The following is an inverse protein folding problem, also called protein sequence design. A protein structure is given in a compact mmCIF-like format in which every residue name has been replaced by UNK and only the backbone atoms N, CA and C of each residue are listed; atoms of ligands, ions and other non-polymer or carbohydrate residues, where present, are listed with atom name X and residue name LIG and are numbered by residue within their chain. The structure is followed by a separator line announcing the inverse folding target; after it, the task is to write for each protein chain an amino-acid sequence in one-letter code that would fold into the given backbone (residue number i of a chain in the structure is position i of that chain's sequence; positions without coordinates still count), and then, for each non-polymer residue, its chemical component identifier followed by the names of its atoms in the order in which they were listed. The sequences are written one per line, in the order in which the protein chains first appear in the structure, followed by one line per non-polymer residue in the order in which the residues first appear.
data_IF_079749087502
#
_entry.id   IF_079749087502
#
_cell.length_a   1.000
_cell.length_b   1.000
_cell.length_c   1.000
_cell.angle_alpha   90.00
_cell.angle_beta   90.00
_cell.angle_gamma   90.00
#
_symmetry.space_group_name_H-M   'P 1'
#
loop_
_entity.id
_entity.type
_entity.pdbx_description
1 polymer ?
#
# COMPACT_ATOMS: atom_id res chain seq x y z
N UNK A 1 -27.40 28.79 37.56
CA UNK A 1 -26.74 27.76 37.28
C UNK A 1 -26.10 27.67 36.04
N UNK A 2 -25.07 28.03 35.76
CA UNK A 2 -24.21 28.36 34.39
C UNK A 2 -23.68 26.95 33.81
N UNK A 3 -24.85 27.26 32.41
CA UNK A 3 -24.60 25.59 31.62
C UNK A 3 -23.63 26.29 31.15
N UNK A 4 -22.85 25.00 31.23
CA UNK A 4 -21.40 24.35 30.60
C UNK A 4 -21.66 24.08 29.05
N UNK A 5 -21.46 25.38 28.49
CA UNK A 5 -21.34 24.77 26.95
C UNK A 5 -19.90 23.46 26.34
N UNK A 6 -20.69 22.38 26.27
CA UNK A 6 -19.81 20.96 25.62
C UNK A 6 -18.75 21.79 24.48
N UNK A 7 -17.93 22.27 24.40
CA UNK A 7 -16.83 22.75 23.50
C UNK A 7 -16.87 21.05 22.64
N UNK A 8 -16.71 21.18 21.26
CA UNK A 8 -16.88 20.50 20.34
C UNK A 8 -15.73 19.47 20.60
N UNK A 9 -15.48 18.02 20.75
CA UNK A 9 -14.39 16.92 20.76
C UNK A 9 -14.04 17.29 19.24
N UNK A 10 -12.69 18.32 19.40
CA UNK A 10 -12.16 17.89 17.84
C UNK A 10 -11.19 16.82 17.71
N UNK A 11 -11.43 16.71 16.39
CA UNK A 11 -10.35 15.05 16.04
C UNK A 11 -9.49 15.15 16.76
N UNK A 12 -8.95 14.17 17.47
CA UNK A 12 -7.83 14.07 17.99
C UNK A 12 -6.65 13.49 17.07
N UNK A 13 -7.27 13.14 15.48
CA UNK A 13 -6.30 13.12 14.14
C UNK A 13 -6.20 13.80 13.54
N UNK A 14 -6.98 15.21 13.29
CA UNK A 14 -7.02 16.16 12.79
C UNK A 14 -5.35 17.24 13.83
N UNK A 15 -5.89 16.59 15.09
CA UNK A 15 -4.70 17.57 16.05
C UNK A 15 -3.25 17.00 16.04
N UNK A 16 -3.49 15.24 16.13
CA UNK A 16 -1.75 14.52 15.51
C UNK A 16 -1.27 14.89 14.43
N UNK A 17 -2.66 15.27 13.38
CA UNK A 17 -1.82 15.35 11.86
C UNK A 17 -1.37 17.03 11.76
N UNK A 18 -1.66 18.07 12.59
CA UNK A 18 -1.37 19.19 12.25
C UNK A 18 -0.07 19.33 13.25
N UNK A 19 0.35 18.22 14.73
CA UNK A 19 1.66 18.52 15.81
C UNK A 19 2.30 18.09 15.51
N UNK A 20 2.28 17.06 14.85
CA UNK A 20 3.61 15.97 14.31
C UNK A 20 4.13 16.30 13.33
N UNK A 21 3.10 16.40 11.96
CA UNK A 21 3.61 16.32 10.40
C UNK A 21 3.59 17.94 10.47
N UNK A 22 5.06 17.97 10.28
CA UNK A 22 5.72 19.28 9.64
C UNK A 22 5.20 19.15 8.58
N UNK A 23 4.11 20.29 7.66
CA UNK A 23 3.76 20.72 6.45
C UNK A 23 4.78 20.14 5.24
N UNK A 24 6.27 20.34 5.60
CA UNK A 24 7.79 20.01 5.16
C UNK A 24 7.29 18.70 4.90
N UNK A 25 6.84 17.72 5.32
CA UNK A 25 7.04 15.78 5.36
C UNK A 25 5.64 15.84 4.47
N UNK A 26 4.51 16.55 4.64
CA UNK A 26 3.39 16.18 3.62
C UNK A 26 4.10 16.49 2.34
N UNK A 27 4.63 18.21 2.34
CA UNK A 27 5.08 18.06 0.41
C UNK A 27 6.26 17.39 -0.16
N UNK A 28 7.28 17.13 1.20
CA UNK A 28 8.38 16.10 0.33
C UNK A 28 7.74 14.83 0.11
N UNK A 29 6.60 14.44 0.83
CA UNK A 29 6.10 12.77 0.54
C UNK A 29 5.35 13.38 -1.17
N UNK A 30 4.57 14.16 -1.37
CA UNK A 30 3.82 14.30 -2.74
C UNK A 30 5.27 14.24 -3.87
N UNK A 31 6.31 15.12 -3.73
CA UNK A 31 7.19 15.78 -4.53
C UNK A 31 8.18 14.09 -4.80
N UNK A 32 8.59 13.92 -3.96
CA UNK A 32 8.98 12.65 -3.95
C UNK A 32 8.17 11.41 -4.72
N UNK A 33 7.09 11.52 -4.19
CA UNK A 33 6.39 10.17 -5.44
C UNK A 33 5.95 10.82 -6.18
N UNK A 34 6.09 12.02 -6.99
CA UNK A 34 5.79 12.57 -8.46
C UNK A 34 7.49 12.30 -8.96
N UNK A 35 8.22 12.12 -8.16
CA UNK A 35 9.73 12.18 -8.40
C UNK A 35 9.95 10.86 -9.02
N UNK A 36 9.45 9.88 -7.84
CA UNK A 36 9.14 8.63 -8.35
C UNK A 36 8.85 8.35 -9.36
N UNK A 37 7.90 8.57 -9.74
CA UNK A 37 6.71 8.52 -11.24
C UNK A 37 7.71 8.88 -12.15
N UNK A 38 8.13 9.77 -12.07
CA UNK A 38 8.68 10.41 -13.64
C UNK A 38 10.44 9.34 -13.75
N UNK A 39 11.08 9.22 -12.64
CA UNK A 39 12.11 8.10 -13.00
C UNK A 39 12.06 7.13 -13.45
N UNK A 40 10.51 6.73 -12.85
CA UNK A 40 9.84 5.42 -13.29
C UNK A 40 9.85 5.39 -15.08
N UNK A 41 9.25 6.10 -15.44
CA UNK A 41 8.98 6.68 -16.66
C UNK A 41 10.06 7.38 -17.43
N UNK A 42 10.72 7.20 -17.09
CA UNK A 42 12.44 7.37 -17.83
C UNK A 42 12.92 6.50 -18.39
N UNK A 43 13.01 5.95 -17.03
CA UNK A 43 13.75 4.13 -17.21
C UNK A 43 13.63 2.82 -17.89
N UNK A 44 11.69 3.41 -17.68
CA UNK A 44 10.91 1.99 -18.90
C UNK A 44 10.80 2.75 -20.29
N UNK A 45 11.13 4.08 -20.79
CA UNK A 45 11.26 5.00 -22.31
C UNK A 45 9.75 5.10 -22.58
N UNK A 46 8.67 5.29 -20.96
CA UNK A 46 7.39 5.49 -21.55
C UNK A 46 7.59 7.42 -21.45
N UNK A 47 8.37 8.07 -20.99
CA UNK A 47 8.71 9.27 -21.10
C UNK A 47 10.47 9.25 -22.04
N UNK A 48 10.17 10.10 -22.84
CA UNK A 48 11.69 10.23 -23.80
C UNK A 48 11.98 11.51 -23.81
N UNK A 49 13.32 11.71 -23.31
CA UNK A 49 13.44 13.68 -22.85
C UNK A 49 14.18 13.75 -24.29
N UNK A 50 13.85 15.11 -24.82
CA UNK A 50 14.70 15.33 -25.98
C UNK A 50 16.23 15.76 -25.68
N UNK A 51 17.05 15.34 -26.72
CA UNK A 51 18.56 15.52 -26.55
C UNK A 51 18.99 16.84 -26.46
N UNK A 52 17.61 17.82 -26.79
CA UNK A 52 18.35 19.24 -26.73
C UNK A 52 17.52 20.09 -25.39
N UNK A 53 17.44 18.78 -24.47
CA UNK A 53 16.87 19.30 -23.22
C UNK A 53 17.81 19.69 -22.21
N UNK A 54 18.12 20.67 -21.54
CA UNK A 54 19.73 21.51 -21.39
C UNK A 54 19.72 20.02 -20.00
N UNK A 55 21.12 19.91 -19.76
CA UNK A 55 21.40 18.46 -18.58
C UNK A 55 20.59 17.53 -18.61
N UNK A 56 19.60 17.26 -19.02
CA UNK A 56 18.81 15.97 -19.10
C UNK A 56 19.70 15.25 -19.90
N UNK A 57 19.27 16.19 -21.26
CA UNK A 57 19.02 15.31 -22.73
C UNK A 57 20.61 14.43 -22.85
N UNK A 58 21.64 14.95 -22.54
CA UNK A 58 22.54 13.90 -22.87
C UNK A 58 22.92 12.68 -22.20
N UNK A 59 22.22 12.58 -21.23
CA UNK A 59 22.18 11.61 -20.28
C UNK A 59 21.21 11.09 -19.86
N UNK A 60 19.74 11.10 -20.18
CA UNK A 60 18.33 10.58 -19.45
C UNK A 60 18.19 9.25 -18.42
N UNK A 61 18.72 8.45 -19.11
CA UNK A 61 18.72 7.49 -17.76
C UNK A 61 19.73 7.30 -16.31
N UNK A 62 21.21 8.02 -16.72
CA UNK A 62 21.56 8.33 -15.61
C UNK A 62 20.85 9.05 -14.57
N UNK A 63 20.51 10.45 -15.51
CA UNK A 63 19.35 11.47 -14.58
C UNK A 63 18.17 10.66 -13.80
N UNK A 64 17.55 9.89 -14.39
CA UNK A 64 16.94 8.96 -14.37
C UNK A 64 16.87 8.39 -13.09
N UNK A 65 17.63 7.75 -12.85
CA UNK A 65 18.62 6.72 -11.90
C UNK A 65 18.69 7.48 -10.30
N UNK A 66 19.50 8.56 -10.81
CA UNK A 66 19.33 9.65 -9.46
C UNK A 66 18.58 9.93 -9.34
N UNK A 67 17.70 10.57 -10.14
CA UNK A 67 15.86 10.99 -9.56
C UNK A 67 15.55 10.19 -8.46
N UNK A 68 15.05 8.31 -8.79
CA UNK A 68 14.75 7.56 -8.68
C UNK A 68 15.49 7.46 -6.93
N UNK A 69 17.03 7.35 -6.95
CA UNK A 69 17.47 6.94 -5.30
C UNK A 69 16.96 7.68 -4.49
N UNK A 70 17.59 9.37 -5.31
CA UNK A 70 17.12 10.57 -4.13
C UNK A 70 15.34 10.24 -3.69
N UNK A 71 14.44 10.54 -4.57
CA UNK A 71 12.90 10.07 -4.63
C UNK A 71 12.73 9.03 -3.66
N UNK A 72 13.63 8.06 -3.55
CA UNK A 72 13.13 6.80 -2.30
C UNK A 72 14.01 6.72 -1.03
N UNK A 73 14.91 7.69 -1.08
CA UNK A 73 15.50 8.23 -0.01
C UNK A 73 14.20 9.50 0.69
N UNK A 74 14.02 10.34 0.35
CA UNK A 74 12.81 11.25 0.27
C UNK A 74 11.55 10.20 0.97
N UNK A 75 11.06 9.61 0.39
CA UNK A 75 9.83 8.70 0.87
C UNK A 75 10.24 7.87 1.97
N UNK A 76 11.47 6.97 2.13
CA UNK A 76 11.93 6.68 3.25
C UNK A 76 11.84 7.64 4.45
N UNK A 77 12.40 8.65 4.45
CA UNK A 77 12.57 9.78 5.50
C UNK A 77 11.14 10.25 5.72
N UNK A 78 10.24 10.42 5.13
CA UNK A 78 8.45 10.71 5.44
C UNK A 78 7.88 9.35 5.83
N UNK A 79 8.54 8.12 5.40
CA UNK A 79 7.22 7.05 5.89
C UNK A 79 8.04 6.50 7.40
N UNK A 80 9.39 6.65 7.92
CA UNK A 80 10.67 6.35 9.08
C UNK A 80 9.44 7.12 10.08
N UNK A 81 8.96 7.78 10.56
CA UNK A 81 8.36 8.37 11.55
C UNK A 81 6.92 7.47 11.83
N UNK A 82 6.59 7.28 11.18
CA UNK A 82 5.34 6.14 10.95
C UNK A 82 5.66 5.26 11.10
N UNK A 83 6.48 5.01 10.96
CA UNK A 83 7.10 2.85 11.29
C UNK A 83 7.60 2.67 12.06
N UNK A 84 8.41 4.13 12.85
CA UNK A 84 8.95 3.96 14.50
C UNK A 84 7.53 4.00 15.44
N UNK A 85 6.93 4.68 15.27
CA UNK A 85 5.75 4.78 16.27
C UNK A 85 4.89 3.30 15.95
N UNK A 86 4.51 2.49 14.37
CA UNK A 86 3.84 1.64 14.66
C UNK A 86 4.91 0.64 15.52
N UNK A 87 6.12 0.31 15.40
CA UNK A 87 6.79 -1.29 15.56
C UNK A 87 6.35 -1.40 16.88
N UNK A 88 6.32 -0.42 18.50
CA UNK A 88 5.81 -0.26 19.58
C UNK A 88 4.23 -1.04 19.22
N UNK A 89 3.40 -0.37 18.61
CA UNK A 89 2.15 -1.12 18.42
C UNK A 89 2.15 -2.89 17.97
N UNK A 90 2.60 -2.98 16.83
CA UNK A 90 3.32 -4.58 16.76
C UNK A 90 3.29 -5.18 17.76
N UNK A 91 4.29 -5.17 18.75
CA UNK A 91 5.11 -5.80 19.45
C UNK A 91 3.33 -6.09 20.84
N UNK A 92 2.45 -5.01 20.36
CA UNK A 92 1.56 -5.32 21.55
C UNK A 92 0.46 -6.42 21.14
N UNK A 93 0.48 -6.90 19.52
CA UNK A 93 -0.10 -7.56 19.09
C UNK A 93 -0.44 -8.59 19.48
N UNK A 94 -1.32 -9.60 20.28
CA UNK A 94 -1.32 -10.54 20.61
C UNK A 94 -1.47 -11.90 19.58
N UNK A 95 0.23 -12.14 19.11
CA UNK A 95 0.05 -12.77 18.06
C UNK A 95 -0.73 -14.87 18.38
N UNK A 96 -1.25 -15.16 17.26
CA UNK A 96 -1.65 -16.33 17.84
C UNK A 96 -0.86 -17.31 17.35
N UNK A 97 -0.59 -18.45 18.62
CA UNK A 97 0.35 -19.23 19.21
C UNK A 97 0.03 -20.55 17.72
N UNK A 98 0.87 -20.95 17.21
CA UNK A 98 1.61 -21.86 15.65
C UNK A 98 0.18 -22.97 16.35
N UNK A 99 -0.44 -23.63 17.26
CA UNK A 99 -1.46 -24.60 17.58
C UNK A 99 -3.05 -23.52 17.22
N UNK A 100 -2.82 -22.53 17.31
CA UNK A 100 -3.96 -21.99 17.08
C UNK A 100 -4.17 -21.50 15.66
N UNK A 101 -2.90 -21.06 15.35
CA UNK A 101 -2.74 -20.73 13.74
C UNK A 101 -2.85 -21.97 13.00
N UNK A 102 -1.96 -23.53 13.24
CA UNK A 102 -2.37 -24.44 12.35
C UNK A 102 -3.80 -24.62 12.39
N UNK A 103 -4.66 -24.57 13.57
CA UNK A 103 -6.08 -25.30 13.68
C UNK A 103 -6.94 -24.36 12.91
N UNK A 104 -6.81 -23.03 12.57
CA UNK A 104 -7.43 -22.27 11.69
C UNK A 104 -7.09 -22.42 10.17
N UNK A 105 -5.63 -22.80 9.88
CA UNK A 105 -5.49 -23.25 8.20
C UNK A 105 -6.34 -24.36 8.14
N UNK A 106 -5.70 -25.05 8.75
CA UNK A 106 -6.68 -26.74 8.32
C UNK A 106 -8.34 -26.10 8.50
N UNK A 107 -9.03 -25.46 9.45
CA UNK A 107 -9.94 -25.29 9.17
C UNK A 107 -10.76 -24.77 7.86
N UNK A 108 -10.10 -23.44 7.42
CA UNK A 108 -10.12 -22.85 5.72
C UNK A 108 -9.76 -23.73 5.10
N UNK A 109 -8.86 -24.40 4.70
CA UNK A 109 -8.40 -25.67 4.09
C UNK A 109 -9.57 -26.76 3.62
N UNK A 110 -10.12 -27.04 4.38
CA UNK A 110 -11.54 -27.80 4.76
C UNK A 110 -12.60 -27.46 4.04
N UNK A 111 -12.47 -26.20 4.50
CA UNK A 111 -13.84 -25.19 4.00
C UNK A 111 -13.83 -24.80 2.02
N UNK A 112 -12.45 -24.45 1.92
CA UNK A 112 -12.19 -24.51 0.48
C UNK A 112 -12.38 -25.79 -0.52
N UNK A 113 -11.81 -26.74 0.24
CA UNK A 113 -12.11 -28.33 -0.69
C UNK A 113 -13.28 -28.52 -0.75
N UNK A 114 -14.20 -28.20 -0.20
CA UNK A 114 -15.70 -28.77 0.15
C UNK A 114 -16.23 -27.56 -0.54
N UNK A 115 -16.01 -26.55 -0.72
CA UNK A 115 -16.59 -26.40 -1.83
C UNK A 115 -15.83 -26.60 -2.92
N UNK A 116 -14.99 -26.43 -3.22
CA UNK A 116 -14.01 -27.04 -4.72
C UNK A 116 -15.07 -27.89 -5.53
N UNK A 117 -14.93 -29.30 -4.25
CA UNK A 117 -15.69 -30.65 -4.86
C UNK A 117 -16.97 -30.26 -4.81
N UNK A 118 -17.70 -29.72 -4.09
CA UNK A 118 -19.20 -29.22 -4.26
C UNK A 118 -19.34 -28.42 -5.44
N UNK A 119 -18.49 -27.27 -6.32
CA UNK A 119 -18.44 -26.72 -7.75
C UNK A 119 -18.09 -27.96 -8.61
N UNK A 120 -16.68 -28.94 -8.81
CA UNK A 120 -16.67 -30.07 -9.26
C UNK A 120 -17.94 -30.65 -9.51
N UNK A 121 -19.06 -31.53 -8.71
CA UNK A 121 -19.98 -32.19 -8.44
C UNK A 121 -20.83 -31.11 -9.41
N UNK A 122 -21.28 -30.11 -8.97
CA UNK A 122 -22.31 -29.26 -10.18
C UNK A 122 -21.44 -29.33 -11.71
N UNK A 123 -20.30 -29.27 -11.83
CA UNK A 123 -20.27 -29.25 -13.28
C UNK A 123 -20.13 -30.56 -13.64
N UNK A 124 -19.90 -31.40 -12.78
CA UNK A 124 -20.01 -32.82 -13.41
C UNK A 124 -21.70 -33.27 -13.81
N UNK A 125 -22.67 -32.87 -13.15
CA UNK A 125 -23.66 -32.84 -12.70
C UNK A 125 -24.50 -32.15 -14.37
N UNK A 126 -24.06 -31.02 -14.18
CA UNK A 126 -24.88 -29.95 -15.06
C UNK A 126 -24.25 -30.16 -17.00
N UNK A 127 -23.07 -30.37 -17.18
CA UNK A 127 -22.40 -30.56 -18.06
C UNK A 127 -22.49 -31.49 -18.81
N UNK A 128 -23.21 -32.43 -18.68
CA UNK A 128 -23.58 -33.35 -19.16
C UNK A 128 -25.22 -33.25 -20.08
N UNK A 129 -25.85 -32.52 -18.89
CA UNK A 129 -27.62 -31.87 -18.75
C UNK A 129 -27.15 -30.73 -20.31
N UNK A 130 -26.58 -29.68 -19.97
CA UNK A 130 -26.00 -29.27 -21.19
C UNK A 130 -25.76 -29.62 -22.32
N UNK A 131 -24.77 -30.19 -22.44
CA UNK A 131 -24.28 -31.21 -23.74
C UNK A 131 -25.53 -31.54 -24.63
N UNK A 132 -26.58 -32.37 -23.68
CA UNK A 132 -27.92 -33.11 -23.96
C UNK A 132 -28.60 -31.96 -24.68
N UNK A 133 -28.75 -30.67 -24.22
CA UNK A 133 -30.04 -29.84 -24.85
C UNK A 133 -29.31 -28.63 -25.73
N UNK A 134 -27.85 -28.54 -26.12
CA UNK A 134 -26.94 -27.74 -27.07
C UNK A 134 -27.45 -28.87 -28.46
#
# INVERSE_FOLDING_TARGET
MAVKEKKAKKSKVLEVLRTEYKWENVVLAILASLALAFSLMIINGALVVRESFPLIGQYPKVFAWILFSISVIGILLVVYPFLVQAFPELKKISWANFKTAADAVVKVFIFVILFALLFVGFDAMIAPIIKLLS
#
